data_IF_344626285155
#
_entry.id   IF_344626285155
#
_cell.length_a   1.000
_cell.length_b   1.000
_cell.length_c   1.000
_cell.angle_alpha   90.00
_cell.angle_beta   90.00
_cell.angle_gamma   90.00
#
_symmetry.space_group_name_H-M   'P 1'
#
loop_
_entity.id
_entity.type
_entity.pdbx_description
1 polymer ?
#
# COMPACT_ATOMS: atom_id res chain seq x y z
N UNK A 1 -22.92 0.90 -16.43
CA UNK A 1 -20.99 0.44 -16.68
C UNK A 1 -21.58 -0.65 -16.47
N UNK A 2 -21.10 -1.85 -16.79
CA UNK A 2 -21.40 -3.07 -16.97
C UNK A 2 -20.31 -3.42 -15.25
N UNK A 3 -20.91 -4.94 -14.56
CA UNK A 3 -20.34 -5.43 -13.29
C UNK A 3 -18.93 -5.83 -13.72
N UNK A 4 -18.00 -5.92 -14.47
CA UNK A 4 -16.77 -6.21 -14.68
C UNK A 4 -16.37 -4.69 -14.56
N UNK A 5 -16.39 -3.79 -15.27
CA UNK A 5 -15.63 -2.16 -15.33
C UNK A 5 -16.35 -1.37 -13.78
N UNK A 6 -17.49 -1.66 -13.40
CA UNK A 6 -17.38 -1.58 -11.65
C UNK A 6 -16.39 -2.13 -10.62
N UNK A 7 -16.40 -3.14 -10.92
CA UNK A 7 -15.91 -3.72 -10.17
C UNK A 7 -14.21 -3.35 -10.12
N UNK A 8 -14.15 -3.14 -11.42
CA UNK A 8 -12.61 -2.38 -11.78
C UNK A 8 -12.62 -0.80 -11.15
N UNK A 9 -13.04 -0.18 -11.64
CA UNK A 9 -13.43 1.10 -10.79
C UNK A 9 -13.27 1.19 -9.37
N UNK A 10 -14.37 0.15 -8.55
CA UNK A 10 -13.92 0.35 -7.23
C UNK A 10 -12.87 -0.40 -6.81
N UNK A 11 -12.27 -1.12 -7.80
CA UNK A 11 -10.53 -1.77 -6.98
C UNK A 11 -9.52 -0.50 -7.21
N UNK A 12 -10.22 0.28 -8.44
CA UNK A 12 -9.14 1.29 -8.41
C UNK A 12 -9.17 2.63 -6.91
N UNK A 13 -10.53 2.44 -6.81
CA UNK A 13 -10.66 3.85 -5.60
C UNK A 13 -11.19 3.10 -4.29
N UNK A 14 -11.03 2.48 -4.02
CA UNK A 14 -11.37 1.73 -2.64
C UNK A 14 -10.89 2.51 -1.45
N UNK A 15 -9.58 3.16 -1.67
CA UNK A 15 -8.17 3.40 -0.75
C UNK A 15 -8.14 5.21 -0.86
N UNK A 16 -9.21 5.88 -1.80
CA UNK A 16 -9.25 7.60 -2.08
C UNK A 16 -9.36 8.21 -0.97
N UNK A 17 -10.64 7.68 -0.39
CA UNK A 17 -10.53 8.13 0.99
C UNK A 17 -9.26 8.33 1.83
N UNK A 18 -8.50 7.85 1.93
CA UNK A 18 -7.17 7.93 3.05
C UNK A 18 -6.75 8.99 2.73
N UNK A 19 -6.42 9.70 1.34
CA UNK A 19 -6.23 10.98 0.60
C UNK A 19 -6.96 11.96 1.15
N UNK A 20 -8.22 11.73 1.36
CA UNK A 20 -9.04 12.98 1.65
C UNK A 20 -8.96 12.83 3.34
N UNK A 21 -9.56 11.95 3.79
CA UNK A 21 -9.35 11.92 5.57
C UNK A 21 -7.96 12.45 5.98
N UNK A 22 -6.67 12.32 4.85
CA UNK A 22 -5.74 12.82 5.63
C UNK A 22 -5.84 14.74 5.31
N UNK A 23 -6.77 15.49 4.77
CA UNK A 23 -7.08 16.67 4.62
C UNK A 23 -7.88 17.22 6.11
N UNK A 24 -8.35 16.23 6.59
CA UNK A 24 -8.94 17.04 7.99
C UNK A 24 -10.68 17.02 7.86
N UNK A 25 -11.01 17.38 6.01
CA UNK A 25 -12.34 17.66 5.62
C UNK A 25 -13.39 16.37 5.88
N UNK A 26 -14.34 16.79 6.60
CA UNK A 26 -15.64 15.66 6.90
C UNK A 26 -15.71 15.03 5.71
N UNK A 27 -16.04 13.40 5.64
CA UNK A 27 -17.07 13.01 4.85
C UNK A 27 -18.68 13.15 4.65
N UNK A 28 -18.99 12.71 3.78
CA UNK A 28 -20.95 12.91 3.50
C UNK A 28 -21.53 12.58 4.93
N UNK A 29 -22.60 13.72 5.65
CA UNK A 29 -23.14 13.13 6.81
C UNK A 29 -24.28 11.74 6.27
N UNK A 30 -24.20 11.88 5.10
CA UNK A 30 -25.05 9.91 4.68
C UNK A 30 -24.70 8.82 5.49
N UNK A 31 -23.53 8.95 5.73
CA UNK A 31 -22.24 7.47 6.30
C UNK A 31 -22.09 7.69 7.66
N UNK A 32 -22.29 8.89 8.21
CA UNK A 32 -22.50 9.07 9.98
C UNK A 32 -23.00 7.75 10.53
N UNK A 33 -23.78 7.31 9.99
CA UNK A 33 -24.54 5.92 10.94
C UNK A 33 -24.10 5.03 10.97
N UNK A 34 -23.04 4.56 9.99
CA UNK A 34 -22.32 3.70 9.87
C UNK A 34 -21.05 3.20 11.25
N UNK A 35 -20.91 2.23 11.02
CA UNK A 35 -19.79 1.60 12.38
C UNK A 35 -18.97 0.71 11.83
N UNK A 36 -17.86 0.39 12.54
CA UNK A 36 -16.82 -0.30 11.79
C UNK A 36 -17.75 -1.95 11.78
N UNK A 37 -19.09 -2.13 12.23
CA UNK A 37 -19.20 -3.40 11.88
C UNK A 37 -19.51 -3.53 10.59
N UNK A 38 -19.76 -2.62 10.01
CA UNK A 38 -20.58 -2.23 8.91
C UNK A 38 -19.65 -1.73 7.58
N UNK A 39 -18.28 -1.15 8.02
CA UNK A 39 -17.10 -0.84 6.82
C UNK A 39 -15.97 -1.76 7.36
N UNK A 40 -16.00 -2.47 8.40
CA UNK A 40 -15.08 -3.52 8.93
C UNK A 40 -13.61 -2.43 9.96
N UNK A 41 -13.02 -3.04 10.91
CA UNK A 41 -11.73 -2.41 12.39
C UNK A 41 -11.45 -1.36 11.78
N UNK A 42 -10.37 -1.41 10.38
CA UNK A 42 -9.64 -0.46 9.97
C UNK A 42 -10.38 0.04 8.71
N UNK A 43 -11.07 0.03 8.23
CA UNK A 43 -11.67 0.69 7.30
C UNK A 43 -12.53 1.56 7.19
N UNK A 44 -12.34 2.89 8.12
CA UNK A 44 -13.29 4.39 8.64
C UNK A 44 -12.78 5.59 7.27
N UNK A 45 -12.32 5.24 6.89
CA UNK A 45 -11.65 5.97 5.16
C UNK A 45 -12.08 5.18 3.80
N UNK A 46 -13.52 4.13 4.36
CA UNK A 46 -14.25 3.78 3.19
C UNK A 46 -15.46 4.78 3.19
N UNK A 47 -15.93 5.39 4.33
CA UNK A 47 -16.83 6.84 4.20
C UNK A 47 -16.55 7.51 3.05
N UNK A 48 -15.13 8.20 3.46
CA UNK A 48 -14.48 9.11 2.22
C UNK A 48 -14.30 8.58 1.02
N UNK A 49 -14.27 7.42 0.68
CA UNK A 49 -14.11 7.16 -0.76
C UNK A 49 -15.64 7.10 -0.98
N UNK A 50 -16.49 6.13 -0.21
CA UNK A 50 -17.75 6.26 -0.97
C UNK A 50 -18.39 8.27 -1.40
N UNK A 51 -17.68 8.61 -0.17
CA UNK A 51 -18.36 10.32 -0.05
C UNK A 51 -17.58 10.44 -1.43
N UNK A 52 -16.41 10.24 -1.66
CA UNK A 52 -15.91 10.58 -3.37
C UNK A 52 -16.73 10.61 -4.47
N UNK A 53 -16.67 8.95 -4.18
CA UNK A 53 -18.04 8.50 -5.55
C UNK A 53 -19.29 9.54 -5.66
N UNK A 54 -19.90 9.74 -5.21
CA UNK A 54 -21.23 10.17 -5.01
C UNK A 54 -20.86 11.71 -5.15
N UNK A 55 -19.66 12.21 -4.77
CA UNK A 55 -19.73 14.05 -5.00
C UNK A 55 -18.89 14.10 -6.27
N UNK A 56 -18.07 13.33 -6.91
CA UNK A 56 -17.18 13.67 -8.07
C UNK A 56 -17.62 12.91 -9.23
N UNK A 57 -18.09 11.63 -8.81
CA UNK A 57 -18.24 10.94 -10.25
C UNK A 57 -19.55 10.88 -10.89
N UNK A 58 -19.63 11.21 -12.36
CA UNK A 58 -20.54 11.38 -13.06
C UNK A 58 -21.68 9.95 -12.90
N UNK A 59 -23.19 10.09 -12.46
CA UNK A 59 -24.05 9.31 -11.92
C UNK A 59 -23.82 7.81 -12.30
N UNK A 60 -23.83 7.44 -13.86
CA UNK A 60 -23.16 6.07 -14.32
C UNK A 60 -22.02 5.23 -13.78
N UNK A 61 -21.46 6.20 -13.06
CA UNK A 61 -20.13 5.36 -12.57
C UNK A 61 -19.79 5.12 -10.97
N UNK A 62 -21.44 5.80 -10.62
CA UNK A 62 -21.64 5.59 -8.58
C UNK A 62 -21.83 4.58 -8.37
N UNK A 63 -22.40 2.91 -9.54
CA UNK A 63 -22.58 1.99 -9.05
C UNK A 63 -21.68 1.31 -8.07
N UNK A 64 -20.47 1.88 -7.95
CA UNK A 64 -18.67 0.96 -7.78
C UNK A 64 -19.55 1.83 -6.32
N UNK A 65 -20.04 2.74 -5.61
CA UNK A 65 -20.29 3.08 -3.88
C UNK A 65 -20.17 1.81 -2.93
N UNK A 66 -20.76 1.48 -2.98
CA UNK A 66 -21.18 -0.17 -1.99
C UNK A 66 -20.05 -0.83 -2.47
N UNK A 67 -19.27 -1.29 -3.00
CA UNK A 67 -17.82 -1.66 -2.97
C UNK A 67 -16.51 -1.17 -2.98
N UNK A 68 -16.61 0.17 -2.37
CA UNK A 68 -15.88 0.98 -2.10
C UNK A 68 -15.92 1.29 -0.89
N UNK A 69 -16.81 1.25 -0.22
CA UNK A 69 -17.68 1.32 1.08
C UNK A 69 -17.33 -0.05 2.20
N UNK A 70 -17.86 -0.68 1.62
CA UNK A 70 -17.54 -1.95 2.16
C UNK A 70 -16.86 -2.77 1.84
N UNK A 71 -15.53 -2.53 1.75
CA UNK A 71 -14.16 -3.72 1.11
C UNK A 71 -13.69 -4.27 2.58
N UNK A 72 -13.45 -3.55 3.71
CA UNK A 72 -12.87 -4.15 4.64
C UNK A 72 -13.86 -5.12 5.79
N UNK A 73 -15.02 -5.17 5.33
CA UNK A 73 -16.06 -6.13 5.57
C UNK A 73 -16.56 -6.90 4.28
N UNK A 74 -16.01 -8.00 3.65
CA UNK A 74 -16.22 -8.39 2.70
C UNK A 74 -17.35 -9.56 2.66
N UNK A 75 -18.38 -9.52 2.01
CA UNK A 75 -19.72 -10.27 2.21
C UNK A 75 -20.15 -10.60 1.20
N UNK A 76 -19.63 -10.71 -0.27
CA UNK A 76 -20.14 -10.84 -1.50
C UNK A 76 -18.43 -11.24 -2.30
N UNK A 77 -18.63 -11.95 -3.52
CA UNK A 77 -17.66 -12.71 -4.17
C UNK A 77 -16.95 -11.09 -5.22
N UNK A 78 -17.61 -10.07 -5.01
CA UNK A 78 -16.73 -8.43 -5.33
C UNK A 78 -16.01 -7.67 -4.61
N UNK A 79 -16.78 -7.80 -3.56
CA UNK A 79 -15.83 -7.14 -1.89
C UNK A 79 -14.59 -8.07 -1.92
N UNK A 80 -14.98 -9.63 -2.07
CA UNK A 80 -13.80 -10.42 -1.55
C UNK A 80 -12.85 -10.15 -2.84
N UNK A 81 -12.51 -10.39 -3.80
CA UNK A 81 -11.72 -10.10 -4.95
C UNK A 81 -11.18 -8.55 -4.58
N UNK A 82 -11.59 -7.42 -4.29
CA UNK A 82 -11.20 -6.28 -3.90
C UNK A 82 -10.57 -6.93 -2.57
N UNK A 83 -10.53 -7.26 -1.75
CA UNK A 83 -10.21 -7.35 -0.51
C UNK A 83 -8.78 -8.12 -0.58
N UNK A 84 -8.93 -9.00 -1.05
CA UNK A 84 -7.88 -9.95 -2.02
C UNK A 84 -7.22 -9.03 -2.65
N UNK A 85 -7.30 -8.20 -3.51
CA UNK A 85 -6.31 -7.26 -3.93
C UNK A 85 -5.70 -6.90 -3.46
N UNK A 86 -6.58 -5.79 -3.08
CA UNK A 86 -5.67 -4.87 -1.69
C UNK A 86 -4.35 -5.64 -0.49
N UNK A 87 -4.53 -6.97 -0.18
CA UNK A 87 -4.26 -7.75 0.57
C UNK A 87 -2.73 -8.00 -0.32
N UNK A 88 -3.09 -8.48 -1.33
CA UNK A 88 -1.81 -9.26 -2.21
C UNK A 88 -0.77 -7.81 -2.71
N UNK A 89 -1.99 -6.47 -2.77
CA UNK A 89 -0.82 -5.67 -2.72
C UNK A 89 0.32 -4.46 -1.61
N UNK A 90 -0.22 -5.41 -0.70
CA UNK A 90 0.40 -4.81 0.39
C UNK A 90 1.20 -5.48 1.21
N UNK A 91 2.14 -7.09 0.25
CA UNK A 91 2.76 -7.47 0.76
C UNK A 91 4.22 -7.19 1.45
N UNK A 92 4.61 -6.16 0.86
CA UNK A 92 5.93 -5.11 1.08
C UNK A 92 5.79 -4.12 2.28
N UNK A 93 4.89 -4.32 3.15
CA UNK A 93 4.84 -3.03 4.21
C UNK A 93 5.66 -3.76 5.19
N UNK A 94 6.33 -3.12 6.01
CA UNK A 94 7.34 -3.43 7.27
C UNK A 94 6.12 -3.26 8.47
N UNK A 95 5.81 -4.40 9.14
CA UNK A 95 5.34 -4.34 10.55
C UNK A 95 6.02 -3.34 11.33
N UNK A 96 5.33 -2.11 11.65
CA UNK A 96 5.33 -1.76 12.96
C UNK A 96 5.96 -2.42 14.33
N UNK A 97 7.12 -2.33 14.47
CA UNK A 97 7.55 -2.36 15.45
C UNK A 97 6.91 -2.31 17.19
N UNK A 98 7.13 -3.08 17.92
CA UNK A 98 6.36 -2.97 19.05
C UNK A 98 6.99 -1.35 19.46
N UNK A 99 6.09 -0.17 19.66
CA UNK A 99 6.83 1.06 20.29
C UNK A 99 6.24 1.79 19.01
N UNK A 100 6.42 1.55 17.76
CA UNK A 100 5.88 2.52 16.74
C UNK A 100 4.26 2.63 16.65
N UNK A 101 4.10 3.96 17.37
CA UNK A 101 3.35 4.49 17.57
C UNK A 101 1.80 4.02 16.33
N UNK A 102 0.61 4.01 15.90
CA UNK A 102 -0.02 3.92 14.38
C UNK A 102 -0.11 5.30 14.32
N UNK A 103 0.99 5.55 12.89
CA UNK A 103 1.16 6.50 12.89
C UNK A 103 -0.08 7.33 12.27
N UNK A 104 -0.09 8.72 12.96
CA UNK A 104 -1.25 9.14 11.99
C UNK A 104 -0.64 9.85 10.75
N UNK A 105 -1.49 9.26 9.62
CA UNK A 105 -0.90 9.42 8.66
C UNK A 105 -0.33 10.50 7.86
N UNK A 106 -0.73 11.81 8.40
CA UNK A 106 0.06 12.99 8.22
C UNK A 106 1.58 13.46 8.85
N UNK A 107 1.61 12.23 9.90
CA UNK A 107 3.72 12.14 10.21
C UNK A 107 4.14 11.32 9.21
N UNK A 108 3.55 10.23 8.57
CA UNK A 108 4.43 9.21 7.73
C UNK A 108 4.07 9.54 6.17
N UNK A 109 5.27 10.22 5.67
CA UNK A 109 5.29 10.57 4.47
C UNK A 109 5.91 9.20 3.57
N UNK A 110 5.50 9.28 2.09
CA UNK A 110 5.90 8.53 1.03
C UNK A 110 7.38 8.07 1.26
N UNK A 111 8.08 6.91 1.51
CA UNK A 111 9.52 6.69 1.64
C UNK A 111 9.96 6.45 0.41
N UNK A 112 11.25 7.51 -0.26
CA UNK A 112 11.63 6.34 -1.30
C UNK A 112 12.02 5.00 -1.57
N UNK A 113 11.79 4.42 -3.05
CA UNK A 113 11.60 3.36 -2.98
C UNK A 113 13.67 2.86 -2.85
N UNK A 114 14.22 3.50 -3.03
CA UNK A 114 15.55 3.63 -2.74
C UNK A 114 16.21 3.67 -1.47
N UNK A 115 15.31 4.24 -0.39
CA UNK A 115 15.89 4.25 1.03
C UNK A 115 15.98 2.49 1.33
N UNK A 116 15.60 1.50 0.75
CA UNK A 116 15.67 0.49 1.43
C UNK A 116 16.72 -0.54 0.21
N UNK A 117 17.32 0.03 -0.76
CA UNK A 117 17.85 -0.79 -1.56
C UNK A 117 19.79 -0.51 -0.99
N UNK A 118 20.25 -1.42 -0.49
CA UNK A 118 21.75 -1.87 -0.33
C UNK A 118 22.07 -1.71 -1.40
N UNK A 119 23.20 -1.38 -2.07
CA UNK A 119 23.99 -2.21 -2.86
C UNK A 119 25.25 -2.64 -2.49
N UNK A 120 25.74 -2.87 -0.81
CA UNK A 120 26.89 -2.99 -0.61
C UNK A 120 27.87 -2.45 -1.41
N UNK A 121 29.04 -2.55 -0.45
CA UNK A 121 30.42 -2.26 -1.14
C UNK A 121 30.84 -3.69 -2.06
N UNK A 122 30.96 -2.89 -3.40
CA UNK A 122 31.28 -3.97 -4.41
C UNK A 122 32.45 -4.96 -3.66
N UNK A 123 32.60 -5.82 -3.91
CA UNK A 123 33.86 -6.74 -3.36
C UNK A 123 34.77 -6.16 -4.04
N UNK A 124 35.61 -5.49 -3.37
CA UNK A 124 37.32 -5.08 -3.73
C UNK A 124 37.71 -6.75 -3.70
N UNK A 125 38.04 -7.06 -5.29
CA UNK A 125 38.71 -8.28 -5.53
C UNK A 125 40.25 -8.01 -5.57
N UNK A 126 40.75 -7.26 -4.25
CA UNK A 126 42.24 -7.75 -4.06
C UNK A 126 42.67 -9.03 -3.91
N UNK A 127 42.49 -9.77 -5.69
CA UNK A 127 43.62 -10.29 -5.90
C UNK A 127 45.17 -9.39 -6.59
N UNK A 128 45.67 -8.99 -4.90
CA UNK A 128 47.09 -8.96 -5.53
C UNK A 128 47.68 -10.21 -4.74
N UNK A 129 47.75 -11.20 -5.68
CA UNK A 129 48.91 -12.26 -5.78
C UNK A 129 50.00 -11.38 -5.44
N UNK A 130 51.01 -11.54 -4.35
CA UNK A 130 52.13 -11.01 -4.26
C UNK A 130 53.31 -11.63 -4.87
N UNK A 131 53.26 -10.74 -6.06
CA UNK A 131 54.03 -11.44 -7.13
C UNK A 131 55.69 -11.42 -6.71
N UNK A 132 56.37 -10.88 -5.91
CA UNK A 132 57.65 -11.29 -5.16
C UNK A 132 58.00 -12.63 -4.47
N UNK A 133 57.12 -13.26 -4.23
CA UNK A 133 57.30 -14.85 -3.27
C UNK A 133 57.93 -16.23 -4.39
N UNK A 134 58.14 -15.30 -5.90
CA UNK A 134 57.70 -16.68 -6.41
C UNK A 134 59.44 -17.09 -7.50
N UNK A 135 60.24 -15.78 -7.31
CA UNK A 135 61.66 -16.19 -8.00
C UNK A 135 63.19 -15.65 -7.14
N UNK A 136 62.81 -16.09 -5.94
CA UNK A 136 64.06 -16.36 -5.08
C UNK A 136 64.13 -17.54 -4.25
N UNK A 137 64.00 -18.41 -4.84
CA UNK A 137 64.72 -19.75 -4.54
C UNK A 137 64.86 -21.22 -5.30
N UNK A 138 65.46 -20.87 -6.48
CA UNK A 138 66.54 -22.04 -7.17
C UNK A 138 67.83 -21.64 -7.22
N UNK A 139 68.46 -20.98 -6.26
CA UNK A 139 70.07 -20.91 -6.93
C UNK A 139 70.99 -22.78 -6.56
N UNK A 140 71.47 -23.13 -7.07
CA UNK A 140 72.38 -24.05 -7.53
C UNK A 140 73.06 -24.33 -6.08
N UNK A 141 73.13 -25.65 -5.96
CA UNK A 141 74.34 -26.08 -5.13
C UNK A 141 74.25 -27.87 -5.21
#
# INVERSE_FOLDING_TARGET
MDEENTLRLAALLHDIGKFWQGSGEPHDSRYNHLTPEDYGKHGAHAKWSASFVVSYLPEEFQNCESLVLYHHNPKNRDLKIIALADWLSSGERRGLEEGEGKGERVKTPLISIFSRIDIGKGRSSLNTLNIDTVIRSKSWN
#
